data_IF_254552440781
#
_entry.id   IF_254552440781
#
_cell.length_a   1.000
_cell.length_b   1.000
_cell.length_c   1.000
_cell.angle_alpha   90.00
_cell.angle_beta   90.00
_cell.angle_gamma   90.00
#
_symmetry.space_group_name_H-M   'P 1'
#
loop_
_entity.id
_entity.type
_entity.pdbx_description
1 polymer ?
#
# COMPACT_ATOMS: atom_id res chain seq x y z
N UNK A 1 -5.71 -1.86 21.11
CA UNK A 1 -6.01 -0.75 20.75
C UNK A 1 -6.05 0.56 20.83
N UNK A 2 -4.67 1.35 20.66
CA UNK A 2 -4.74 2.59 20.10
C UNK A 2 -5.29 3.24 19.15
N UNK A 3 -5.84 4.55 19.87
CA UNK A 3 -6.75 5.10 19.01
C UNK A 3 -6.06 5.74 18.12
N UNK A 4 -6.94 5.13 16.89
CA UNK A 4 -6.59 5.81 15.64
C UNK A 4 -6.53 7.12 15.26
N UNK A 5 -5.28 7.64 15.36
CA UNK A 5 -4.65 8.80 15.14
C UNK A 5 -5.05 9.13 13.36
N UNK A 6 -5.90 9.88 13.01
CA UNK A 6 -6.07 10.57 11.41
C UNK A 6 -5.04 11.81 11.76
N UNK A 7 -4.61 12.22 10.24
CA UNK A 7 -4.16 13.49 10.20
C UNK A 7 -4.66 13.80 8.99
N UNK A 8 -4.58 16.00 8.80
CA UNK A 8 -4.42 16.60 7.43
C UNK A 8 -2.99 16.17 7.14
N UNK A 9 -3.22 16.65 5.92
CA UNK A 9 -1.91 16.89 5.01
C UNK A 9 -1.02 17.98 5.68
N UNK A 10 -1.11 18.73 5.42
CA UNK A 10 -0.87 19.99 6.52
C UNK A 10 0.01 19.67 7.95
N UNK A 11 -0.83 18.75 8.75
CA UNK A 11 -0.31 18.44 10.26
C UNK A 11 0.93 17.33 9.85
N UNK A 12 1.02 16.83 8.76
CA UNK A 12 1.65 15.59 8.29
C UNK A 12 3.04 16.22 7.92
N UNK A 13 2.62 17.46 7.36
CA UNK A 13 3.99 18.39 6.44
C UNK A 13 4.68 19.05 7.70
N UNK A 14 3.96 19.24 9.15
CA UNK A 14 4.26 20.24 9.88
C UNK A 14 4.82 19.24 10.61
N UNK A 15 5.12 17.94 11.35
CA UNK A 15 5.57 16.89 12.03
C UNK A 15 6.71 16.67 10.71
N UNK A 16 6.77 16.60 9.63
CA UNK A 16 7.58 16.03 8.89
C UNK A 16 9.20 16.95 8.53
N UNK A 17 8.70 18.51 8.45
CA UNK A 17 9.24 19.61 8.67
C UNK A 17 10.02 19.43 9.92
N UNK A 18 9.99 19.13 11.01
CA UNK A 18 11.07 18.91 11.46
C UNK A 18 12.19 17.98 11.70
N UNK A 19 12.00 17.26 10.40
CA UNK A 19 13.06 16.41 10.09
C UNK A 19 13.83 16.74 9.31
N UNK A 20 12.80 18.38 8.19
CA UNK A 20 13.71 18.77 7.04
C UNK A 20 13.32 17.83 6.19
N UNK A 21 11.88 16.96 5.95
CA UNK A 21 11.65 16.44 5.52
C UNK A 21 10.32 17.77 4.02
N UNK A 22 10.20 17.43 3.26
CA UNK A 22 9.47 18.85 1.93
C UNK A 22 8.12 18.15 1.32
N UNK A 23 8.74 16.64 0.87
CA UNK A 23 7.80 15.82 -0.08
C UNK A 23 7.64 14.39 0.62
N UNK A 24 6.24 14.34 0.52
CA UNK A 24 5.83 13.03 1.26
C UNK A 24 4.99 11.97 0.27
N UNK A 25 5.14 11.02 -0.08
CA UNK A 25 4.42 10.06 -1.31
C UNK A 25 3.48 9.49 -1.13
N UNK A 26 2.55 10.09 -1.73
CA UNK A 26 1.19 9.85 -1.78
C UNK A 26 0.34 10.91 -0.90
N UNK A 27 0.81 12.24 -0.32
CA UNK A 27 -0.15 13.38 -0.10
C UNK A 27 -0.23 14.32 -1.28
N UNK A 28 -1.01 15.13 -1.16
CA UNK A 28 -0.48 16.04 -1.78
C UNK A 28 0.45 17.22 -1.76
N UNK A 29 0.82 17.90 -3.11
CA UNK A 29 2.31 18.89 -3.05
C UNK A 29 1.76 20.15 -1.72
N UNK A 30 3.05 20.50 -1.34
CA UNK A 30 3.28 21.08 -0.13
C UNK A 30 2.62 22.22 -0.15
N UNK A 31 3.19 22.83 -1.44
CA UNK A 31 3.06 24.30 -2.36
C UNK A 31 1.82 24.33 -2.47
N UNK A 32 1.08 23.37 -2.98
CA UNK A 32 -0.60 23.12 -3.46
C UNK A 32 -1.38 23.45 -2.23
N UNK A 33 -1.13 22.88 -1.05
CA UNK A 33 -1.74 23.15 -0.19
C UNK A 33 -1.66 24.15 0.57
N UNK A 34 -0.83 25.07 0.78
CA UNK A 34 -0.61 26.74 0.94
C UNK A 34 -1.52 27.52 0.34
N UNK A 35 -1.16 27.43 -0.68
CA UNK A 35 -1.76 28.16 -2.30
C UNK A 35 -2.88 28.13 -1.94
N UNK A 36 -3.67 27.28 -1.63
CA UNK A 36 -5.11 26.71 -1.28
C UNK A 36 -5.65 27.20 0.27
N UNK A 37 -5.07 27.04 1.00
CA UNK A 37 -5.23 27.70 2.32
C UNK A 37 -4.04 28.62 2.96
N UNK A 38 -3.80 29.55 2.99
CA UNK A 38 -2.98 30.30 3.68
C UNK A 38 -2.53 30.47 4.91
N UNK A 39 -3.49 29.69 5.80
CA UNK A 39 -3.75 29.78 7.29
C UNK A 39 -3.36 28.03 7.80
N UNK A 40 -2.79 27.07 6.55
CA UNK A 40 -3.14 25.76 6.94
C UNK A 40 -2.21 25.11 7.68
N UNK A 41 -0.65 26.40 8.23
CA UNK A 41 0.29 25.70 9.13
C UNK A 41 -0.05 26.08 10.48
N UNK A 42 -1.05 27.20 10.41
CA UNK A 42 -0.93 27.66 11.53
C UNK A 42 -2.60 26.77 12.27
N UNK A 43 -3.23 26.57 11.32
CA UNK A 43 -4.74 25.45 11.58
C UNK A 43 -4.12 23.77 12.29
N UNK A 44 -2.83 23.29 11.44
CA UNK A 44 -2.66 22.25 11.70
C UNK A 44 -1.60 22.44 12.76
N UNK A 45 -1.11 23.52 12.71
CA UNK A 45 -0.06 23.47 14.31
C UNK A 45 -1.02 23.70 15.61
N UNK A 46 -2.11 23.74 15.85
CA UNK A 46 -2.99 24.08 16.87
C UNK A 46 -3.66 22.68 17.02
N UNK A 47 -3.95 22.13 15.65
CA UNK A 47 -4.79 20.71 15.48
C UNK A 47 -3.69 19.74 16.53
N UNK A 48 -2.52 19.89 16.09
CA UNK A 48 -1.17 18.97 16.54
C UNK A 48 -0.90 19.08 18.04
N UNK A 49 -1.67 20.44 18.58
CA UNK A 49 -1.15 20.92 19.66
C UNK A 49 -2.74 20.21 20.79
N UNK A 50 -3.79 20.30 19.84
CA UNK A 50 -5.21 19.36 20.81
C UNK A 50 -5.07 18.12 20.82
N UNK A 51 -4.40 17.64 19.71
CA UNK A 51 -3.68 16.37 19.43
C UNK A 51 -2.48 15.97 20.58
N UNK A 52 -1.99 16.87 21.50
CA UNK A 52 -0.99 16.17 22.18
C UNK A 52 0.19 16.26 21.62
N UNK A 53 0.68 16.32 20.23
CA UNK A 53 2.20 16.14 19.74
C UNK A 53 2.55 16.94 19.69
N UNK A 54 1.62 18.58 20.20
CA UNK A 54 2.94 19.72 20.56
C UNK A 54 2.76 20.30 21.37
N UNK A 55 3.52 20.50 22.27
CA UNK A 55 3.03 21.44 23.32
C UNK A 55 2.46 23.08 23.38
N UNK A 56 2.29 23.41 24.55
CA UNK A 56 1.83 24.91 24.24
C UNK A 56 2.74 25.57 23.80
N UNK A 57 4.04 25.50 23.85
CA UNK A 57 5.47 26.53 23.29
C UNK A 57 5.67 25.51 22.06
N UNK A 58 5.04 24.70 21.14
CA UNK A 58 5.04 24.39 19.53
C UNK A 58 6.85 23.30 19.90
N UNK A 59 7.13 22.74 21.29
CA UNK A 59 7.53 21.78 21.65
C UNK A 59 7.15 20.29 21.37
N UNK A 60 7.79 19.32 20.81
CA UNK A 60 7.63 18.25 20.28
C UNK A 60 7.34 17.32 21.25
N UNK A 61 6.56 16.27 21.19
CA UNK A 61 6.20 15.87 22.48
C UNK A 61 6.85 14.24 21.99
N UNK A 62 7.26 13.09 22.53
CA UNK A 62 8.06 11.70 22.53
C UNK A 62 6.72 11.26 21.05
N UNK A 63 5.47 11.23 21.40
CA UNK A 63 4.56 10.63 20.63
C UNK A 63 4.64 11.02 19.26
N UNK A 64 5.03 12.63 19.05
CA UNK A 64 5.30 13.67 18.03
C UNK A 64 6.72 12.79 17.38
N UNK A 65 7.61 12.93 18.23
CA UNK A 65 8.74 12.48 17.52
C UNK A 65 8.84 11.12 16.75
N UNK A 66 8.20 10.01 17.26
CA UNK A 66 7.94 8.74 16.64
C UNK A 66 7.49 8.89 15.13
N UNK A 67 6.17 9.55 15.15
CA UNK A 67 5.89 10.09 14.23
C UNK A 67 6.84 10.95 13.35
N UNK A 68 7.46 11.93 13.40
CA UNK A 68 8.29 12.66 12.75
C UNK A 68 9.41 12.07 11.88
N UNK A 69 9.62 10.85 13.21
CA UNK A 69 10.99 9.80 12.38
C UNK A 69 10.35 8.69 11.40
N UNK A 70 9.07 8.04 12.01
CA UNK A 70 8.56 7.10 11.03
C UNK A 70 8.31 8.39 9.67
N UNK A 71 7.78 9.35 9.53
CA UNK A 71 7.73 10.06 8.48
C UNK A 71 9.03 10.39 7.57
N UNK A 72 9.80 10.32 8.07
CA UNK A 72 11.43 10.36 8.06
C UNK A 72 12.07 9.45 7.38
N UNK A 73 12.12 8.12 7.41
CA UNK A 73 11.71 6.95 7.21
C UNK A 73 11.38 6.94 5.92
N UNK A 74 10.13 7.29 5.99
CA UNK A 74 9.34 6.75 4.53
C UNK A 74 9.44 7.61 3.56
N UNK A 75 9.67 8.85 3.90
CA UNK A 75 10.08 9.62 2.62
C UNK A 75 11.63 9.37 1.96
N UNK A 76 12.67 8.57 2.99
CA UNK A 76 13.89 7.66 2.46
C UNK A 76 13.64 6.53 1.73
N UNK A 77 12.41 6.39 1.72
CA UNK A 77 11.99 5.19 0.87
C UNK A 77 12.87 4.69 -0.57
N UNK A 78 13.80 3.59 -0.79
CA UNK A 78 13.43 3.66 -2.19
C UNK A 78 12.42 2.96 -3.10
N UNK A 79 11.54 2.12 -2.35
CA UNK A 79 10.19 1.75 -3.25
C UNK A 79 9.04 1.83 -2.51
N UNK A 80 7.96 2.30 -3.19
CA UNK A 80 6.32 2.10 -2.69
C UNK A 80 6.09 1.25 -3.24
N UNK A 81 4.52 1.01 -2.91
CA UNK A 81 3.44 0.46 -2.95
C UNK A 81 2.20 0.88 -3.04
N UNK A 82 1.31 1.06 -4.09
CA UNK A 82 0.22 1.80 -3.71
C UNK A 82 -0.76 0.67 -3.65
N UNK A 83 -1.84 0.13 -3.37
CA UNK A 83 -3.07 -0.93 -3.27
C UNK A 83 -4.28 0.08 -2.95
N UNK A 84 -4.90 0.42 -3.70
CA UNK A 84 -6.17 0.95 -3.83
C UNK A 84 -5.67 2.62 -2.92
N UNK A 85 -6.03 2.77 -1.32
CA UNK A 85 -6.07 3.84 -0.58
C UNK A 85 -4.64 3.58 0.66
N UNK A 86 -3.82 2.64 0.03
CA UNK A 86 -3.20 1.86 1.50
C UNK A 86 -1.93 2.01 0.73
N UNK A 87 -0.88 3.33 0.90
CA UNK A 87 0.28 3.76 0.96
C UNK A 87 1.54 3.22 1.15
N UNK A 88 2.52 2.23 0.80
CA UNK A 88 3.41 1.47 1.53
C UNK A 88 4.92 1.60 1.44
N UNK A 89 5.61 2.51 2.22
CA UNK A 89 6.72 2.38 1.75
C UNK A 89 7.62 0.89 2.54
N UNK A 90 8.98 0.76 2.07
CA UNK A 90 9.43 0.04 2.13
C UNK A 90 10.83 0.31 3.09
N UNK A 91 10.84 0.04 3.99
CA UNK A 91 12.20 0.75 5.14
C UNK A 91 13.36 -0.04 4.75
N UNK A 92 13.99 0.42 4.86
CA UNK A 92 15.75 0.12 4.72
C UNK A 92 16.52 -1.04 5.54
N UNK A 93 16.30 -0.30 6.66
CA UNK A 93 16.36 -1.33 7.95
C UNK A 93 15.87 -2.54 8.74
N UNK A 94 14.05 -2.58 8.18
CA UNK A 94 13.29 -3.63 8.63
C UNK A 94 12.73 -3.97 7.43
N UNK A 95 12.97 -5.49 7.75
CA UNK A 95 12.75 -5.99 6.66
C UNK A 95 11.13 -7.13 6.94
N UNK A 96 10.57 -7.00 7.94
CA UNK A 96 9.29 -7.49 8.39
C UNK A 96 8.38 -6.34 8.36
N UNK A 97 8.74 -5.60 8.64
CA UNK A 97 7.77 -3.97 8.58
C UNK A 97 7.44 -3.12 7.81
N UNK A 98 6.96 -2.58 7.34
CA UNK A 98 6.33 -1.46 6.68
C UNK A 98 5.88 -0.02 7.23
N UNK A 99 6.12 0.97 6.66
CA UNK A 99 5.47 2.36 6.64
C UNK A 99 4.47 2.40 6.04
N UNK A 100 3.71 2.48 6.92
CA UNK A 100 2.23 2.62 5.75
C UNK A 100 1.22 3.97 6.05
N UNK A 101 0.80 4.74 4.95
CA UNK A 101 0.21 6.01 4.99
C UNK A 101 -1.09 5.34 4.27
N UNK A 102 -2.38 5.11 5.21
CA UNK A 102 -3.68 5.43 4.48
C UNK A 102 -4.32 6.08 4.40
N UNK A 103 -5.18 6.58 3.13
CA UNK A 103 -5.83 7.76 2.65
C UNK A 103 -7.00 7.12 2.86
N UNK A 104 -7.95 7.98 4.12
CA UNK A 104 -9.04 7.82 4.90
C UNK A 104 -10.10 8.39 3.89
N UNK A 105 -10.04 9.61 3.84
CA UNK A 105 -10.60 10.44 3.11
C UNK A 105 -9.52 11.14 1.86
N UNK A 106 -10.05 11.26 0.78
CA UNK A 106 -8.82 11.44 -0.50
C UNK A 106 -8.36 13.04 -0.08
N UNK A 107 -7.37 13.50 -0.31
CA UNK A 107 -7.32 14.66 -0.13
C UNK A 107 -6.59 15.58 1.50
N UNK A 108 -7.81 14.48 1.81
CA UNK A 108 -7.96 15.33 3.29
C UNK A 108 -7.76 14.67 4.61
N UNK A 109 -7.73 13.55 4.56
CA UNK A 109 -7.62 12.71 6.46
C UNK A 109 -6.74 11.32 5.77
N UNK A 110 -5.59 11.38 6.49
CA UNK A 110 -4.55 10.05 6.47
C UNK A 110 -4.18 9.72 7.95
N UNK A 111 -3.96 8.07 8.04
CA UNK A 111 -3.24 7.40 9.10
C UNK A 111 -1.69 6.55 8.53
N UNK A 112 -0.94 7.47 9.39
CA UNK A 112 0.48 6.70 9.20
C UNK A 112 0.76 6.15 10.73
N UNK A 113 1.06 4.32 10.29
CA UNK A 113 1.16 3.23 10.25
C UNK A 113 2.93 2.66 10.48
N UNK A 114 3.40 1.86 11.86
CA UNK A 114 4.29 1.10 11.33
C UNK A 114 3.88 -0.50 11.67
N UNK A 115 3.49 -1.07 11.00
CA UNK A 115 3.25 -2.50 10.63
C UNK A 115 4.13 -3.75 9.98
N UNK A 116 3.81 -4.75 10.76
CA UNK A 116 4.28 -5.96 9.83
C UNK A 116 4.00 -6.16 8.63
N UNK A 117 4.24 -6.65 7.35
CA UNK A 117 3.74 -6.61 6.01
C UNK A 117 2.32 -8.04 6.74
N UNK A 118 2.60 -8.70 7.04
CA UNK A 118 1.39 -10.05 7.09
C UNK A 118 0.29 -9.08 7.56
N UNK A 119 0.13 -7.77 8.45
CA UNK A 119 -0.58 -6.98 8.84
C UNK A 119 -1.81 -5.90 7.43
N UNK A 120 -0.53 -5.82 7.10
CA UNK A 120 -1.09 -5.22 5.44
C UNK A 120 -1.94 -6.46 4.69
N UNK A 121 -1.60 -7.43 4.31
CA UNK A 121 -2.29 -8.13 3.39
C UNK A 121 -3.39 -8.60 4.44
N UNK A 122 -3.23 -8.76 5.95
CA UNK A 122 -5.03 -9.20 6.47
C UNK A 122 -5.90 -7.87 6.62
N UNK A 123 -5.58 -6.97 6.50
CA UNK A 123 -6.56 -5.63 6.36
C UNK A 123 -6.64 -5.65 4.50
N UNK A 124 -6.24 -6.08 4.07
CA UNK A 124 -6.65 -5.87 2.38
C UNK A 124 -7.51 -7.12 2.18
N UNK A 125 -7.46 -8.38 2.71
CA UNK A 125 -8.78 -9.29 2.73
C UNK A 125 -10.16 -8.83 3.72
N UNK A 126 -10.02 -8.32 4.62
CA UNK A 126 -10.81 -7.53 5.02
C UNK A 126 -11.68 -6.97 3.91
N UNK A 127 -11.02 -6.15 3.14
CA UNK A 127 -11.48 -5.02 2.41
C UNK A 127 -12.31 -5.72 1.14
N UNK A 128 -11.67 -6.76 0.55
CA UNK A 128 -11.67 -7.20 -0.67
C UNK A 128 -11.97 -8.56 -0.82
N UNK A 129 -13.43 -8.61 -0.51
CA UNK A 129 -14.05 -10.20 -0.94
C UNK A 129 -13.54 -10.94 -1.21
N UNK A 130 -13.29 -11.31 -2.42
CA UNK A 130 -12.75 -12.37 -3.64
C UNK A 130 -11.76 -12.63 -3.13
N UNK A 131 -10.93 -12.13 -2.43
CA UNK A 131 -9.39 -12.95 -1.97
C UNK A 131 -9.54 -13.87 -0.89
N UNK A 132 -10.94 -13.66 -0.73
CA UNK A 132 -11.18 -15.08 0.71
C UNK A 132 -11.73 -16.14 0.12
N UNK A 133 -12.46 -16.08 -0.98
CA UNK A 133 -13.24 -17.43 -1.61
C UNK A 133 -12.39 -18.50 -2.09
N UNK A 134 -12.64 -19.41 -1.89
CA UNK A 134 -11.93 -21.01 -2.15
C UNK A 134 -11.59 -20.68 -3.67
N UNK A 135 -10.60 -21.64 -4.37
CA UNK A 135 -9.62 -21.40 -5.53
C UNK A 135 -11.13 -22.55 -6.25
N UNK A 136 -11.04 -22.45 -7.43
CA UNK A 136 -11.68 -23.64 -8.05
C UNK A 136 -11.01 -24.49 -8.70
N UNK A 137 -11.32 -25.47 -9.07
CA UNK A 137 -10.71 -26.77 -9.81
C UNK A 137 -9.85 -26.01 -11.17
N UNK A 138 -10.66 -25.61 -11.57
CA UNK A 138 -10.00 -25.06 -13.44
C UNK A 138 -8.64 -23.95 -12.72
N UNK A 139 -8.72 -23.36 -11.49
CA UNK A 139 -7.61 -22.43 -11.30
C UNK A 139 -6.24 -23.32 -10.92
N UNK A 140 -6.33 -24.71 -10.88
CA UNK A 140 -4.79 -25.58 -10.71
C UNK A 140 -4.54 -25.69 -11.76
N UNK A 141 -5.29 -25.56 -13.12
CA UNK A 141 -4.93 -26.33 -14.68
C UNK A 141 -4.41 -24.60 -15.02
N UNK A 142 -4.30 -23.46 -14.83
CA UNK A 142 -3.74 -22.33 -15.07
C UNK A 142 -3.06 -21.28 -13.50
N UNK A 143 -1.73 -20.55 -14.46
CA UNK A 143 -1.63 -18.85 -13.56
C UNK A 143 -2.47 -18.27 -13.77
N UNK A 144 -1.86 -18.05 -15.67
CA UNK A 144 -2.66 -16.72 -16.16
C UNK A 144 -2.67 -17.66 -17.44
N UNK A 145 -3.25 -16.48 -18.17
CA UNK A 145 -3.92 -17.09 -19.77
C UNK A 145 -4.03 -15.56 -20.89
N UNK A 146 -3.68 -15.42 -21.23
CA UNK A 146 -4.12 -13.77 -22.15
C UNK A 146 -5.19 -13.97 -22.77
N UNK A 147 -5.95 -13.17 -22.62
CA UNK A 147 -7.17 -13.07 -23.80
C UNK A 147 -6.85 -13.05 -24.62
N UNK A 148 -7.59 -13.60 -25.67
CA UNK A 148 -7.82 -13.07 -26.64
C UNK A 148 -8.48 -11.82 -27.37
N UNK A 149 -8.47 -11.23 -28.43
CA UNK A 149 -8.57 -9.60 -28.85
C UNK A 149 -10.55 -9.34 -28.41
N UNK A 150 -11.53 -10.52 -28.61
CA UNK A 150 -12.38 -10.06 -28.34
C UNK A 150 -13.11 -10.22 -26.97
N UNK A 151 -12.42 -10.74 -26.55
CA UNK A 151 -12.32 -11.03 -24.85
C UNK A 151 -12.21 -9.82 -24.32
N UNK A 152 -10.87 -9.58 -24.62
CA UNK A 152 -10.38 -8.11 -24.35
C UNK A 152 -11.28 -6.49 -24.54
N UNK A 153 -11.78 -6.65 -25.77
CA UNK A 153 -12.93 -5.68 -26.26
C UNK A 153 -13.83 -4.91 -25.22
N UNK A 154 -14.31 -6.87 -24.55
CA UNK A 154 -15.23 -6.82 -23.66
C UNK A 154 -14.96 -6.29 -22.19
N UNK A 155 -13.21 -5.82 -22.02
CA UNK A 155 -13.28 -4.96 -20.70
C UNK A 155 -12.97 -3.48 -20.83
N UNK A 156 -12.09 -3.08 -22.24
CA UNK A 156 -11.99 -2.04 -22.49
C UNK A 156 -12.65 -1.01 -22.16
N UNK A 157 -13.92 -1.20 -22.43
CA UNK A 157 -15.23 -0.48 -22.48
C UNK A 157 -15.73 -0.33 -21.03
N UNK A 158 -15.43 -1.37 -20.20
CA UNK A 158 -16.32 -1.87 -18.86
C UNK A 158 -16.11 -0.63 -17.78
N UNK A 159 -16.94 0.07 -17.39
CA UNK A 159 -16.99 0.84 -15.94
C UNK A 159 -16.60 -0.18 -14.92
N UNK A 160 -15.98 -0.33 -14.45
CA UNK A 160 -15.47 -1.02 -13.56
C UNK A 160 -15.79 -0.33 -11.58
N UNK A 161 -16.31 0.94 -11.61
CA UNK A 161 -16.73 1.65 -10.49
C UNK A 161 -17.63 1.28 -9.49
N UNK A 162 -18.59 -0.04 -9.96
CA UNK A 162 -19.49 -1.07 -9.10
C UNK A 162 -18.67 -1.55 -8.89
N UNK A 163 -17.61 -2.47 -9.22
CA UNK A 163 -17.08 -3.21 -9.00
C UNK A 163 -16.15 -3.52 -7.67
N UNK A 164 -15.93 -4.47 -6.65
CA UNK A 164 -14.60 -4.73 -6.54
C UNK A 164 -13.25 -4.85 -6.91
N UNK A 165 -11.99 -3.63 -6.79
CA UNK A 165 -10.71 -3.63 -7.82
C UNK A 165 -10.02 -3.55 -6.50
N UNK A 166 -8.90 -4.53 -7.17
CA UNK A 166 -7.66 -3.99 -6.44
C UNK A 166 -6.72 -3.02 -7.23
N UNK A 167 -6.61 -2.23 -7.38
CA UNK A 167 -5.29 -1.58 -7.89
C UNK A 167 -3.97 -1.68 -7.10
N UNK A 168 -2.76 -2.24 -7.82
CA UNK A 168 -1.68 -2.73 -7.18
C UNK A 168 -0.66 -1.18 -8.10
N UNK A 169 -0.08 -0.42 -7.66
CA UNK A 169 1.18 0.32 -8.52
C UNK A 169 2.50 -0.37 -7.36
N UNK A 170 3.23 0.01 -7.97
CA UNK A 170 4.53 -0.05 -7.86
C UNK A 170 5.38 1.34 -8.05
N UNK A 171 6.45 1.39 -7.28
CA UNK A 171 6.80 2.57 -7.61
C UNK A 171 8.35 2.49 -7.12
N UNK A 172 9.89 2.84 -7.95
CA UNK A 172 10.80 2.32 -7.66
C UNK A 172 11.36 4.05 -8.17
N UNK A 173 12.15 4.65 -7.13
CA UNK A 173 12.86 5.62 -6.95
C UNK A 173 13.99 5.50 -8.01
N UNK A 174 14.13 6.42 -8.68
CA UNK A 174 15.95 6.23 -9.23
C UNK A 174 16.82 6.21 -8.85
N UNK A 175 17.74 5.14 -8.82
CA UNK A 175 19.09 4.90 -8.18
C UNK A 175 19.98 5.63 -9.06
N UNK A 176 20.14 6.55 -10.26
CA UNK A 176 21.18 7.46 -10.62
C UNK A 176 20.32 7.97 -12.64
N UNK A 177 21.07 8.18 -13.71
CA UNK A 177 20.42 8.63 -14.65
C UNK A 177 19.70 7.61 -15.10
N UNK A 178 18.98 6.72 -14.82
CA UNK A 178 17.73 6.11 -15.01
C UNK A 178 17.04 6.66 -14.41
N UNK A 179 15.71 7.02 -14.81
CA UNK A 179 14.40 7.29 -14.60
C UNK A 179 13.76 6.02 -13.77
N UNK A 180 13.07 6.37 -12.71
CA UNK A 180 12.19 5.53 -12.24
C UNK A 180 11.54 4.37 -12.73
N UNK A 181 11.05 3.53 -11.88
CA UNK A 181 10.06 2.86 -12.57
C UNK A 181 8.58 2.74 -12.10
N UNK A 182 7.66 2.49 -12.49
CA UNK A 182 6.15 2.30 -12.32
C UNK A 182 5.49 1.53 -12.95
N UNK A 183 4.74 0.50 -12.34
CA UNK A 183 3.54 -0.50 -12.86
C UNK A 183 2.53 -0.39 -12.19
N UNK A 184 1.12 -0.70 -12.88
CA UNK A 184 0.06 -0.70 -12.55
C UNK A 184 -0.90 -1.92 -13.07
N UNK A 185 -1.17 -2.68 -11.92
CA UNK A 185 -2.44 -3.81 -12.40
C UNK A 185 -3.24 -3.68 -11.48
N UNK A 186 -4.52 -3.90 -12.47
CA UNK A 186 -6.27 -4.15 -11.73
C UNK A 186 -6.24 -5.22 -11.55
N UNK A 187 -6.76 -5.93 -10.63
CA UNK A 187 -7.60 -6.89 -10.55
C UNK A 187 -9.03 -7.02 -10.31
N UNK A 188 -10.13 -7.59 -10.86
CA UNK A 188 -11.32 -7.65 -10.57
C UNK A 188 -11.87 -9.11 -10.81
N UNK A 189 -13.26 -9.64 -10.52
CA UNK A 189 -13.71 -10.70 -10.95
C UNK A 189 -15.06 -10.08 -12.04
N UNK A 190 -15.20 -11.24 -12.46
CA UNK A 190 -16.36 -11.08 -13.74
C UNK A 190 -17.17 -12.41 -13.80
N UNK A 191 -18.19 -12.67 -12.86
CA UNK A 191 -18.34 -13.89 -12.53
C UNK A 191 -17.61 -14.35 -11.54
N UNK A 192 -17.16 -15.34 -11.54
CA UNK A 192 -16.07 -16.14 -10.85
C UNK A 192 -14.82 -15.97 -11.10
N UNK A 193 -14.42 -16.03 -12.78
CA UNK A 193 -13.24 -16.00 -12.90
C UNK A 193 -12.32 -14.23 -12.76
N UNK A 194 -11.38 -14.53 -12.72
CA UNK A 194 -10.48 -13.21 -12.51
C UNK A 194 -9.50 -12.73 -14.09
N UNK A 195 -10.18 -11.24 -13.76
CA UNK A 195 -9.58 -10.31 -14.90
C UNK A 195 -8.23 -9.66 -13.87
N UNK A 196 -6.92 -9.61 -15.02
CA UNK A 196 -6.03 -9.14 -14.77
C UNK A 196 -5.73 -8.01 -15.47
N UNK A 197 -5.70 -6.90 -15.07
CA UNK A 197 -5.05 -5.82 -16.21
C UNK A 197 -3.71 -5.14 -16.24
N UNK A 198 -2.57 -5.37 -17.23
CA UNK A 198 -1.28 -5.03 -16.95
C UNK A 198 -1.27 -3.17 -17.93
N UNK A 199 -2.00 -2.01 -16.73
CA UNK A 199 -2.17 -0.76 -17.51
C UNK A 199 -0.87 -0.24 -18.66
N UNK A 200 0.36 -0.60 -18.12
CA UNK A 200 1.48 -0.20 -18.68
C UNK A 200 1.25 -0.53 -20.21
N UNK A 201 0.82 -1.88 -20.43
CA UNK A 201 0.99 -2.77 -21.63
C UNK A 201 -0.48 -2.81 -22.30
N UNK A 202 -1.46 -1.83 -21.36
CA UNK A 202 -2.53 -2.59 -22.09
C UNK A 202 -3.20 -3.81 -22.40
N UNK A 203 -2.65 -5.35 -21.19
CA UNK A 203 -2.72 -6.45 -21.30
C UNK A 203 -3.54 -7.17 -20.35
N UNK A 204 -4.33 -7.45 -20.90
CA UNK A 204 -5.99 -8.66 -20.23
C UNK A 204 -5.29 -9.88 -20.19
N UNK A 205 -5.34 -10.50 -19.20
CA UNK A 205 -5.22 -11.92 -18.82
C UNK A 205 -6.21 -12.38 -17.94
N UNK A 206 -6.59 -13.54 -17.89
CA UNK A 206 -7.33 -14.39 -17.05
C UNK A 206 -6.51 -14.88 -16.12
N UNK A 207 -6.59 -14.73 -14.75
CA UNK A 207 -5.68 -14.66 -13.35
C UNK A 207 -6.26 -15.95 -12.97
N UNK A 208 -5.63 -16.89 -12.19
CA UNK A 208 -5.77 -18.02 -11.11
C UNK A 208 -5.93 -17.00 -9.76
N UNK A 209 -6.88 -16.99 -8.68
CA UNK A 209 -6.59 -16.90 -7.62
C UNK A 209 -5.18 -16.94 -6.93
N UNK A 210 -4.61 -17.87 -7.35
CA UNK A 210 -3.23 -18.22 -6.84
C UNK A 210 -2.63 -17.09 -7.56
N UNK A 211 -2.41 -16.29 -8.75
CA UNK A 211 -1.66 -15.68 -9.70
C UNK A 211 -1.92 -14.53 -9.11
N UNK A 212 -3.01 -13.89 -8.28
CA UNK A 212 -3.30 -12.76 -7.66
C UNK A 212 -2.73 -12.88 -6.30
N UNK A 213 -2.74 -14.02 -5.67
CA UNK A 213 -1.96 -14.04 -4.07
C UNK A 213 -0.85 -13.82 -4.05
N UNK A 214 -0.20 -14.64 -5.43
CA UNK A 214 1.18 -14.53 -5.68
C UNK A 214 1.82 -13.22 -5.73
N UNK A 215 1.07 -12.85 -6.69
CA UNK A 215 1.54 -10.95 -6.83
C UNK A 215 1.32 -10.45 -5.53
N UNK A 216 0.15 -10.31 -4.97
CA UNK A 216 0.46 -9.74 -3.39
C UNK A 216 1.65 -9.77 -2.51
N UNK A 217 2.04 -10.80 -2.26
CA UNK A 217 3.11 -11.67 -1.82
C UNK A 217 4.59 -10.95 -2.14
N UNK A 218 4.61 -10.72 -3.37
CA UNK A 218 5.47 -10.18 -4.21
C UNK A 218 5.49 -8.70 -4.21
N UNK A 219 4.62 -8.46 -4.61
CA UNK A 219 4.85 -6.52 -4.37
C UNK A 219 4.90 -6.42 -2.54
N UNK A 220 4.25 -7.03 -1.65
CA UNK A 220 4.21 -6.76 -0.73
C UNK A 220 6.04 -7.35 0.13
N UNK A 221 7.35 -7.90 -0.59
CA UNK A 221 7.64 -8.72 -0.73
C UNK A 221 7.95 -9.39 0.77
N UNK A 222 7.03 -10.13 0.89
CA UNK A 222 6.85 -11.37 1.72
C UNK A 222 7.31 -12.95 1.56
N UNK A 223 8.21 -12.95 2.49
CA UNK A 223 8.83 -14.36 2.28
C UNK A 223 7.65 -15.68 1.91
N UNK A 224 7.38 -16.21 0.43
CA UNK A 224 7.15 -17.46 0.34
C UNK A 224 7.13 -18.46 1.96
N UNK A 225 6.22 -19.16 2.70
CA UNK A 225 6.56 -20.01 3.32
C UNK A 225 7.32 -21.26 2.62
N UNK A 226 8.40 -21.75 2.53
CA UNK A 226 8.78 -23.01 2.33
C UNK A 226 7.99 -23.94 2.81
N UNK A 227 7.16 -24.44 1.77
CA UNK A 227 6.50 -26.10 1.88
C UNK A 227 7.31 -26.66 2.67
N UNK A 228 7.62 -27.35 4.55
CA UNK A 228 8.24 -27.59 5.29
C UNK A 228 7.65 -28.84 4.82
N UNK A 229 9.18 -29.77 4.27
CA UNK A 229 8.75 -31.42 4.04
C UNK A 229 7.62 -31.91 4.95
N UNK A 230 7.09 -32.42 4.67
CA UNK A 230 6.17 -33.37 5.96
C UNK A 230 7.26 -34.70 6.10
N UNK A 231 8.10 -34.79 5.78
CA UNK A 231 9.14 -35.97 6.39
C UNK A 231 9.86 -35.19 7.31
N UNK A 232 10.20 -34.15 7.62
CA UNK A 232 11.18 -33.41 8.70
C UNK A 232 10.51 -33.78 10.00
N UNK A 233 9.47 -34.83 10.11
CA UNK A 233 8.50 -35.05 10.79
C UNK A 233 8.87 -36.43 11.63
N UNK A 234 9.95 -37.37 10.77
CA UNK A 234 10.29 -38.17 10.86
C UNK A 234 11.01 -38.06 12.17
N UNK A 235 10.31 -37.87 13.38
CA UNK A 235 11.17 -38.26 14.47
C UNK A 235 11.83 -40.05 13.82
N UNK A 236 13.30 -39.51 14.21
CA UNK A 236 13.95 -40.75 14.12
C UNK A 236 13.52 -41.64 15.17
N UNK A 237 13.99 -42.88 14.37
CA UNK A 237 13.71 -44.30 15.39
C UNK A 237 13.83 -44.11 16.77
N UNK A 238 12.90 -45.22 17.37
CA UNK A 238 13.19 -45.45 18.73
C UNK A 238 13.14 -47.26 18.83
N UNK A 239 14.63 -48.12 18.78
CA UNK A 239 14.89 -48.99 18.68
C UNK A 239 13.85 -49.74 20.49
#
# INVERSE_FOLDING_TARGET
MGKEMSFAPAELYVLAGAAGVTDIFGLPNRDAIILLDAECVTKATTSLKEKGLLTSENGITPAAFQIIELLKEYENCHEYTRMNNVLIGFLKEDKDRVAVLTEIEPNKKYEIDYIPKPDVYFSLLTRIPFLLREPREIEDTFFSKRMTEEEQQTFEEKDLSNKDVIAIETYTRPRSNRGGKWECFLYFTEGEDFVQIDVERNRYDWVSLYAVNKKLYDVLKMPYKKLIDPRQFSLGGIE
#
